data_IF_801469965992
#
_entry.id   IF_801469965992
#
_cell.length_a   1.000
_cell.length_b   1.000
_cell.length_c   1.000
_cell.angle_alpha   90.00
_cell.angle_beta   90.00
_cell.angle_gamma   90.00
#
_symmetry.space_group_name_H-M   'P 1'
#
loop_
_entity.id
_entity.type
_entity.pdbx_description
1 polymer ?
#
# COMPACT_ATOMS: atom_id res chain seq x y z
N UNK A 1 -28.35 33.79 -0.90
CA UNK A 1 -26.94 33.47 -1.28
C UNK A 1 -26.22 32.11 -0.36
N UNK A 2 -26.55 32.07 0.97
CA UNK A 2 -25.98 30.77 0.86
C UNK A 2 -26.41 29.52 1.06
N UNK A 3 -28.06 29.14 0.12
CA UNK A 3 -28.49 27.92 0.25
C UNK A 3 -27.60 27.60 -1.22
N UNK A 4 -27.46 28.45 -2.28
CA UNK A 4 -26.57 28.13 -3.09
C UNK A 4 -25.13 27.50 -3.59
N UNK A 5 -24.44 28.01 -2.05
CA UNK A 5 -22.97 28.11 -1.60
C UNK A 5 -23.03 26.29 -1.36
N UNK A 6 -24.04 26.11 -0.23
CA UNK A 6 -24.17 24.99 0.32
C UNK A 6 -24.48 23.56 -0.74
N UNK A 7 -25.16 23.86 -1.66
CA UNK A 7 -25.64 22.79 -2.82
C UNK A 7 -24.38 23.06 -3.49
N UNK A 8 -23.92 23.81 -4.15
CA UNK A 8 -21.93 23.75 -4.69
C UNK A 8 -20.83 23.07 -4.12
N UNK A 9 -20.98 22.95 -2.66
CA UNK A 9 -20.15 22.63 -1.80
C UNK A 9 -20.76 20.77 -2.02
N UNK A 10 -21.74 20.74 -1.61
CA UNK A 10 -22.73 18.95 -1.56
C UNK A 10 -22.40 18.55 -2.94
N UNK A 11 -22.73 19.25 -3.80
CA UNK A 11 -22.34 18.76 -5.73
C UNK A 11 -20.89 18.25 -6.19
N UNK A 12 -20.06 19.35 -5.09
CA UNK A 12 -18.67 19.09 -5.36
C UNK A 12 -18.18 17.64 -4.74
N UNK A 13 -19.08 17.98 -3.77
CA UNK A 13 -18.67 16.32 -2.55
C UNK A 13 -19.24 15.03 -3.14
N UNK A 14 -20.06 15.19 -3.80
CA UNK A 14 -20.65 13.61 -3.98
C UNK A 14 -20.13 13.08 -5.46
N UNK A 15 -19.84 14.59 -6.49
CA UNK A 15 -18.36 14.23 -7.28
C UNK A 15 -17.43 13.64 -6.91
N UNK A 16 -16.69 14.15 -5.76
CA UNK A 16 -15.86 13.57 -5.08
C UNK A 16 -15.93 12.26 -4.90
N UNK A 17 -16.64 12.21 -4.03
CA UNK A 17 -17.40 10.76 -3.53
C UNK A 17 -17.50 9.66 -4.45
N UNK A 18 -17.89 10.01 -5.89
CA UNK A 18 -17.99 9.08 -7.07
C UNK A 18 -16.99 8.89 -7.70
N UNK A 19 -15.98 9.97 -8.34
CA UNK A 19 -14.44 9.82 -8.42
C UNK A 19 -13.86 9.05 -7.56
N UNK A 20 -13.92 8.65 -6.28
CA UNK A 20 -13.01 8.11 -5.10
C UNK A 20 -14.02 6.61 -4.85
N UNK A 21 -14.84 6.68 -5.53
CA UNK A 21 -15.51 5.09 -5.95
C UNK A 21 -15.05 4.54 -7.33
N UNK A 22 -14.87 5.20 -8.34
CA UNK A 22 -14.14 4.52 -9.08
C UNK A 22 -12.46 4.65 -9.53
N UNK A 23 -11.76 5.39 -8.20
CA UNK A 23 -10.79 5.23 -8.32
C UNK A 23 -9.86 4.21 -8.17
N UNK A 24 -8.92 3.26 -9.29
CA UNK A 24 -8.15 2.49 -8.98
C UNK A 24 -7.13 2.22 -8.26
N UNK A 25 -7.36 0.77 -7.84
CA UNK A 25 -7.24 1.02 -6.50
C UNK A 25 -5.61 -0.45 -6.67
N UNK A 26 -4.42 0.63 -5.78
CA UNK A 26 -3.13 -0.44 -5.70
C UNK A 26 -2.85 -0.37 -4.52
N UNK A 27 -2.93 -1.61 -4.10
CA UNK A 27 -2.71 -2.41 -3.01
C UNK A 27 -1.02 -2.56 -2.06
N UNK A 28 -1.21 -2.68 -0.81
CA UNK A 28 0.20 -3.03 -0.46
C UNK A 28 0.22 -3.40 1.33
N UNK A 29 1.10 -4.54 0.86
CA UNK A 29 1.01 -5.44 2.40
C UNK A 29 1.76 -4.74 3.47
N UNK A 30 1.30 -4.86 4.62
CA UNK A 30 1.89 -4.41 5.76
C UNK A 30 2.56 -5.88 6.04
N UNK A 31 3.46 -6.56 5.99
CA UNK A 31 3.56 -7.97 6.35
C UNK A 31 4.50 -7.81 7.16
N UNK A 32 3.89 -8.35 8.49
CA UNK A 32 4.54 -8.38 9.69
C UNK A 32 4.95 -9.88 10.41
N UNK A 33 6.26 -9.95 11.21
CA UNK A 33 6.14 -11.26 11.51
C UNK A 33 7.30 -10.50 12.87
N UNK A 34 7.27 -11.31 13.81
CA UNK A 34 8.57 -11.10 15.18
C UNK A 34 8.45 -9.74 15.47
N UNK A 35 7.46 -8.85 15.14
CA UNK A 35 7.52 -6.98 15.13
C UNK A 35 8.52 -6.48 14.31
N UNK A 36 8.82 -7.05 13.12
CA UNK A 36 9.39 -6.44 11.90
C UNK A 36 8.24 -6.17 10.86
N UNK A 37 8.76 -5.18 9.96
CA UNK A 37 7.96 -4.93 8.64
C UNK A 37 8.36 -5.51 7.59
N UNK A 38 7.87 -6.36 6.58
CA UNK A 38 9.03 -6.14 5.75
C UNK A 38 8.92 -5.28 4.64
N UNK A 39 9.97 -5.08 4.04
CA UNK A 39 9.98 -3.40 3.28
C UNK A 39 10.57 -4.41 1.47
N UNK A 40 10.23 -4.29 0.33
CA UNK A 40 10.75 -3.93 -0.90
C UNK A 40 11.66 -3.09 -1.63
N UNK A 41 12.91 -3.21 -2.20
CA UNK A 41 13.58 -2.63 -3.04
C UNK A 41 13.19 -2.67 -4.59
N UNK A 42 12.41 -0.83 -4.87
CA UNK A 42 12.36 -1.02 -6.39
C UNK A 42 13.89 -1.37 -7.05
N UNK A 43 13.61 -2.22 -8.32
CA UNK A 43 14.20 -2.27 -9.34
C UNK A 43 13.92 -0.98 -10.83
N UNK A 44 12.70 -0.49 -10.57
CA UNK A 44 11.96 -0.12 -11.67
C UNK A 44 11.13 0.56 -11.42
N UNK A 45 11.25 1.64 -12.23
CA UNK A 45 11.53 2.48 -13.70
C UNK A 45 12.60 3.41 -12.41
N UNK A 46 13.98 3.59 -13.74
CA UNK A 46 15.44 4.47 -13.06
C UNK A 46 15.36 5.71 -11.73
N UNK A 47 13.80 6.23 -12.16
CA UNK A 47 13.77 7.57 -11.40
C UNK A 47 13.69 7.09 -9.64
N UNK A 48 12.98 5.79 -10.01
CA UNK A 48 12.58 5.58 -8.08
C UNK A 48 13.44 4.29 -7.91
N UNK A 49 14.61 3.77 -8.93
CA UNK A 49 15.52 2.30 -8.30
C UNK A 49 16.04 2.64 -7.11
N UNK A 50 15.84 1.62 -6.60
CA UNK A 50 16.64 2.05 -5.16
C UNK A 50 16.20 2.15 -3.72
N UNK A 51 14.77 2.79 -4.36
CA UNK A 51 14.02 3.01 -3.02
C UNK A 51 13.06 2.13 -2.72
N UNK A 52 12.70 2.78 -1.51
CA UNK A 52 11.44 1.02 -0.89
C UNK A 52 10.33 1.32 -0.72
N UNK A 53 9.59 0.56 -0.89
CA UNK A 53 8.16 0.16 -1.00
C UNK A 53 7.46 -0.75 -0.09
N UNK A 54 5.95 -0.47 0.25
CA UNK A 54 5.41 -2.09 0.83
C UNK A 54 5.26 -2.98 -0.30
N UNK A 55 5.18 -4.48 -0.52
CA UNK A 55 5.10 -5.65 -1.49
C UNK A 55 3.74 -5.22 -2.11
N UNK A 56 3.11 -5.34 -3.11
CA UNK A 56 1.85 -5.43 -3.94
C UNK A 56 1.69 -4.88 -4.98
N UNK A 57 0.51 -4.45 -5.74
CA UNK A 57 0.42 -3.99 -6.68
C UNK A 57 -0.89 -3.34 -7.55
N UNK A 58 -1.65 -3.69 -8.53
CA UNK A 58 -2.68 -2.85 -8.77
C UNK A 58 -3.85 -4.00 -8.55
N UNK A 59 -5.21 -3.35 -8.62
CA UNK A 59 -5.93 -4.66 -8.50
C UNK A 59 -6.89 -4.84 -9.84
N UNK A 60 -6.42 -5.71 -10.88
CA UNK A 60 -7.56 -5.65 -11.32
C UNK A 60 -8.66 -5.96 -11.90
N UNK A 61 -9.34 -5.55 -13.21
CA UNK A 61 -10.63 -5.46 -13.24
C UNK A 61 -11.33 -6.98 -12.76
N UNK A 62 -12.75 -6.74 -11.90
CA UNK A 62 -13.21 -7.82 -11.05
C UNK A 62 -12.48 -8.51 -10.23
N UNK A 63 -10.91 -8.17 -10.00
CA UNK A 63 -10.47 -8.36 -8.67
C UNK A 63 -11.01 -8.10 -7.04
N UNK A 64 -10.79 -8.82 -6.43
CA UNK A 64 -10.68 -8.09 -4.77
C UNK A 64 -9.78 -7.78 -4.43
N UNK A 65 -9.78 -6.50 -3.60
CA UNK A 65 -8.30 -5.88 -3.20
C UNK A 65 -7.04 -7.13 -2.44
N UNK A 66 -8.33 -7.70 -1.23
CA UNK A 66 -7.54 -8.78 -0.61
C UNK A 66 -6.78 -9.79 -2.08
N UNK A 67 -7.67 -10.37 -2.90
CA UNK A 67 -7.49 -11.18 -3.41
C UNK A 67 -6.01 -11.21 -4.70
N UNK A 68 -5.90 -9.82 -4.97
CA UNK A 68 -5.02 -8.92 -5.63
C UNK A 68 -3.88 -8.75 -4.81
N UNK A 69 -3.52 -8.45 -3.28
CA UNK A 69 -2.86 -8.34 -2.49
C UNK A 69 -2.00 -10.16 -2.44
N UNK A 70 -2.98 -11.03 -2.44
CA UNK A 70 -2.29 -12.34 -2.15
C UNK A 70 -1.42 -12.42 -3.78
N UNK A 71 -2.08 -12.76 -4.48
CA UNK A 71 -1.61 -13.16 -6.02
C UNK A 71 -0.07 -12.09 -5.72
N UNK A 72 -0.40 -10.54 -5.54
CA UNK A 72 1.13 -9.95 -6.08
C UNK A 72 2.10 -10.28 -4.86
N UNK A 73 1.59 -10.76 -3.53
CA UNK A 73 3.35 -11.36 -2.45
C UNK A 73 3.89 -12.70 -3.40
N UNK A 74 2.88 -13.22 -3.58
CA UNK A 74 3.05 -15.10 -4.48
C UNK A 74 4.00 -14.39 -5.86
N UNK A 75 3.84 -13.37 -6.41
CA UNK A 75 4.43 -13.18 -7.58
C UNK A 75 5.62 -12.12 -7.10
N UNK A 76 5.77 -11.62 -6.23
CA UNK A 76 6.72 -10.40 -6.11
C UNK A 76 7.98 -11.29 -5.24
N UNK A 77 7.19 -11.85 -4.18
CA UNK A 77 7.62 -12.67 -2.89
C UNK A 77 7.91 -14.48 -2.84
N UNK A 78 7.34 -14.57 -3.60
CA UNK A 78 7.26 -16.18 -4.04
C UNK A 78 6.70 -17.26 -2.82
N UNK A 79 5.71 -15.90 -1.82
CA UNK A 79 5.01 -16.35 -0.45
C UNK A 79 3.12 -15.95 -0.85
N UNK A 80 2.75 -16.74 -0.02
CA UNK A 80 1.13 -15.99 0.18
C UNK A 80 0.98 -16.16 1.76
N UNK A 81 0.35 -14.47 2.17
CA UNK A 81 -0.42 -14.16 2.88
C UNK A 81 -1.51 -14.38 3.34
N UNK A 82 -1.67 -14.44 4.39
CA UNK A 82 -3.15 -13.65 5.49
C UNK A 82 -3.27 -12.54 5.36
N UNK A 83 -4.53 -12.31 4.79
CA UNK A 83 -4.86 -10.27 4.60
C UNK A 83 -5.52 -10.17 5.83
N UNK A 84 -5.26 -8.76 6.49
CA UNK A 84 -6.15 -8.33 7.69
C UNK A 84 -6.58 -7.59 7.46
N UNK A 85 -6.69 -6.57 8.02
CA UNK A 85 -7.47 -5.46 8.10
C UNK A 85 -6.30 -4.33 7.59
N UNK A 86 -7.26 -3.30 7.31
CA UNK A 86 -6.53 -2.21 6.42
C UNK A 86 -5.96 -1.61 7.53
N UNK A 87 -4.19 -1.01 6.88
CA UNK A 87 -3.97 0.15 7.85
C UNK A 87 -3.20 1.58 7.37
N UNK A 88 -4.06 2.72 7.94
CA UNK A 88 -3.65 3.70 7.67
C UNK A 88 -5.17 4.04 6.49
N UNK A 89 -5.21 5.31 6.61
CA UNK A 89 -6.13 6.08 5.41
C UNK A 89 -5.26 5.18 3.93
N UNK A 90 -6.60 5.65 2.90
CA UNK A 90 -6.13 5.26 1.75
C UNK A 90 -5.38 6.89 1.44
N UNK A 91 -4.11 6.27 0.31
CA UNK A 91 -2.87 7.49 -0.16
C UNK A 91 -3.24 7.87 -1.56
N UNK A 92 -3.75 8.77 -1.79
CA UNK A 92 -3.86 9.44 -3.26
C UNK A 92 -2.65 9.01 -4.01
N UNK A 93 -2.82 8.26 -5.37
CA UNK A 93 -1.64 8.31 -6.68
C UNK A 93 -1.92 9.49 -7.49
N UNK A 94 -1.14 9.05 -8.28
CA UNK A 94 -1.05 9.90 -9.68
C UNK A 94 -2.73 9.03 -10.47
N UNK A 95 -2.88 9.64 -11.51
CA UNK A 95 -3.84 9.32 -12.35
C UNK A 95 -5.30 8.48 -12.07
N UNK A 96 -6.03 9.45 -11.19
CA UNK A 96 -7.29 8.32 -10.42
C UNK A 96 -6.78 7.30 -9.41
N UNK A 97 -5.67 7.10 -9.36
CA UNK A 97 -5.39 5.66 -8.47
C UNK A 97 -5.43 6.44 -7.06
N UNK A 98 -5.46 5.50 -5.76
CA UNK A 98 -5.45 4.67 -4.56
C UNK A 98 -4.38 3.91 -3.88
N UNK A 99 -3.38 3.62 -2.93
CA UNK A 99 -2.76 3.19 -2.80
C UNK A 99 -3.63 2.74 -1.18
N UNK A 100 -3.79 1.63 -0.97
CA UNK A 100 -4.67 0.81 0.06
C UNK A 100 -3.61 -0.49 0.68
N UNK A 101 -3.30 -0.03 2.06
CA UNK A 101 -2.58 -0.82 2.85
C UNK A 101 -3.22 -1.64 3.89
N UNK A 102 -2.96 -3.03 3.44
CA UNK A 102 -3.52 -4.46 4.50
C UNK A 102 -2.53 -4.54 5.25
N UNK A 103 -2.60 -4.65 6.67
CA UNK A 103 -2.00 -5.74 7.48
C UNK A 103 -1.63 -7.21 6.82
N UNK A 104 -0.85 -8.05 7.14
CA UNK A 104 -0.45 -9.33 6.64
C UNK A 104 0.12 -10.14 7.62
N UNK A 105 0.60 -11.33 7.39
CA UNK A 105 1.04 -12.33 7.86
C UNK A 105 1.51 -13.21 6.66
N UNK A 106 2.66 -13.80 7.17
CA UNK A 106 3.21 -14.94 6.52
C UNK A 106 2.13 -16.42 6.34
N UNK A 107 1.54 -17.19 5.77
CA UNK A 107 0.67 -18.26 5.85
C UNK A 107 2.25 -19.41 5.88
N UNK A 108 2.66 -19.24 4.85
CA UNK A 108 4.23 -20.12 5.51
C UNK A 108 5.45 -19.33 4.51
N UNK A 109 6.57 -20.16 4.45
CA UNK A 109 8.00 -19.70 3.30
C UNK A 109 8.79 -18.46 3.65
N UNK A 110 9.47 -18.08 3.41
CA UNK A 110 10.28 -17.18 2.92
C UNK A 110 10.48 -15.63 2.11
N UNK A 111 10.05 -14.88 2.07
CA UNK A 111 10.20 -13.77 1.20
C UNK A 111 11.31 -14.11 0.79
N UNK A 112 11.42 -13.62 -0.77
CA UNK A 112 12.89 -13.63 -1.70
C UNK A 112 12.12 -12.46 -2.78
N UNK A 113 13.08 -11.82 -3.20
CA UNK A 113 13.06 -10.86 -4.12
C UNK A 113 13.21 -11.13 -5.78
N UNK A 114 11.48 -11.59 -6.22
CA UNK A 114 11.88 -12.28 -7.42
C UNK A 114 11.48 -11.16 -8.27
N UNK A 115 10.87 -10.00 -8.22
CA UNK A 115 10.91 -8.77 -9.39
C UNK A 115 11.48 -7.74 -8.71
N UNK A 116 11.81 -7.31 -7.70
CA UNK A 116 12.11 -6.50 -7.21
C UNK A 116 14.44 -6.69 -6.76
N UNK A 117 15.00 -5.51 -6.26
CA UNK A 117 16.21 -5.64 -5.90
C UNK A 117 16.93 -6.60 -4.29
N UNK A 118 15.85 -6.08 -3.37
CA UNK A 118 15.87 -6.80 -2.21
C UNK A 118 14.75 -6.71 -1.54
N UNK A 119 14.70 -7.82 -0.25
CA UNK A 119 13.86 -7.53 0.61
C UNK A 119 14.71 -6.80 1.75
N UNK A 120 13.98 -6.33 3.08
CA UNK A 120 14.21 -6.21 4.15
C UNK A 120 13.20 -6.16 5.32
N UNK A 121 13.64 -7.14 6.15
CA UNK A 121 13.27 -6.56 7.79
C UNK A 121 13.54 -5.38 8.41
N UNK A 122 12.48 -4.55 9.07
CA UNK A 122 12.39 -3.74 9.52
C UNK A 122 11.57 -3.31 10.94
N UNK A 123 12.25 -3.28 11.73
CA UNK A 123 11.77 -2.18 13.33
C UNK A 123 11.33 -0.97 13.46
N UNK A 124 10.05 -0.67 14.07
CA UNK A 124 9.17 0.24 14.10
C UNK A 124 10.26 1.33 14.33
N UNK A 125 11.67 1.57 14.58
CA UNK A 125 12.47 2.52 15.20
C UNK A 125 13.71 2.51 13.46
N UNK A 126 13.12 1.83 13.22
CA UNK A 126 14.15 1.86 11.34
C UNK A 126 13.20 2.65 10.64
N UNK A 127 11.90 2.57 10.36
CA UNK A 127 11.14 3.01 9.23
C UNK A 127 11.38 4.17 9.29
N UNK A 128 11.28 5.34 10.00
CA UNK A 128 11.45 6.60 9.34
C UNK A 128 12.80 6.97 9.02
N UNK A 129 13.96 6.21 9.04
CA UNK A 129 15.29 6.20 8.36
C UNK A 129 15.37 5.81 7.06
N UNK A 130 14.12 4.76 6.24
CA UNK A 130 14.19 4.07 5.08
C UNK A 130 14.18 5.45 4.25
N UNK A 131 14.86 5.45 2.92
CA UNK A 131 14.19 5.80 1.82
C UNK A 131 13.02 5.36 1.04
N UNK A 132 11.83 5.80 1.71
CA UNK A 132 10.22 4.96 0.55
C UNK A 132 9.93 6.19 -0.27
N UNK A 133 9.22 5.12 -1.19
CA UNK A 133 8.76 6.03 -2.02
C UNK A 133 7.81 7.05 -1.52
N UNK A 134 7.84 8.48 -1.62
CA UNK A 134 6.33 9.40 -1.01
C UNK A 134 5.33 9.00 -0.88
N UNK A 135 4.70 7.84 -1.27
CA UNK A 135 3.18 7.62 -1.02
C UNK A 135 3.30 6.33 0.28
N UNK A 136 4.16 5.44 0.42
CA UNK A 136 4.64 4.70 1.41
C UNK A 136 5.05 5.59 2.81
N UNK A 137 5.58 6.41 2.10
CA UNK A 137 6.78 7.44 3.30
C UNK A 137 5.62 7.87 4.00
N UNK A 138 4.09 8.70 3.94
CA UNK A 138 2.97 9.03 4.31
C UNK A 138 2.38 8.10 5.43
N UNK A 139 2.90 6.41 5.30
CA UNK A 139 2.44 5.69 6.29
C UNK A 139 2.93 4.85 6.59
N UNK A 140 4.49 5.44 7.27
CA UNK A 140 4.74 5.28 8.23
C UNK A 140 4.91 5.15 9.66
N UNK A 141 4.01 6.88 10.16
CA UNK A 141 3.15 6.57 11.38
C UNK A 141 2.34 5.55 11.76
N UNK A 142 1.54 5.26 10.88
CA UNK A 142 0.39 3.77 10.96
C UNK A 142 1.08 2.58 10.91
N UNK A 143 2.52 2.23 10.15
CA UNK A 143 3.28 1.19 10.32
C UNK A 143 3.87 1.13 11.66
N UNK A 144 4.21 2.10 12.22
CA UNK A 144 4.66 2.34 13.53
C UNK A 144 4.00 2.08 14.81
N UNK A 145 2.42 2.40 14.40
CA UNK A 145 1.39 1.94 15.42
C UNK A 145 1.11 0.46 15.42
N UNK A 146 1.04 -0.12 13.70
CA UNK A 146 0.99 -1.45 13.94
C UNK A 146 2.11 -2.24 14.26
N UNK A 147 3.44 -2.26 14.56
CA UNK A 147 4.16 -2.45 15.35
C UNK A 147 4.44 -2.97 16.73
N UNK A 148 3.79 -1.65 17.29
CA UNK A 148 3.26 -1.51 18.87
C UNK A 148 2.32 -2.49 19.50
#
# INVERSE_FOLDING_TARGET
MALRVLQKRSALLAARCEELRAARVVVGAAIVRDGRLLAQQRSYPESHAGQWELPGGRVEPGEKPTDALVRECVEELGVPVAVGEQVGPDVPLKKDMVLRIYAASLVGGEPEALEHNAVRWLTADELPGVDWLPADRVLVPALQTLLN
#
